data_IF_368806022107
#
_entry.id   IF_368806022107
#
_cell.length_a   1.000
_cell.length_b   1.000
_cell.length_c   1.000
_cell.angle_alpha   90.00
_cell.angle_beta   90.00
_cell.angle_gamma   90.00
#
_symmetry.space_group_name_H-M   'P 1'
#
loop_
_entity.id
_entity.type
_entity.pdbx_description
1 polymer ?
#
# COMPACT_ATOMS: atom_id res chain seq x y z
N UNK A 1 7.37 24.14 -30.27
CA UNK A 1 6.28 23.55 -29.77
C UNK A 1 6.34 22.11 -28.98
N UNK A 2 5.30 21.62 -27.64
CA UNK A 2 6.02 20.80 -27.03
C UNK A 2 6.00 19.58 -27.77
N UNK A 3 6.79 18.51 -27.47
CA UNK A 3 6.61 17.35 -27.78
C UNK A 3 5.63 16.29 -27.22
N UNK A 4 5.36 14.99 -27.76
CA UNK A 4 4.79 14.38 -27.40
C UNK A 4 4.62 13.57 -26.19
N UNK A 5 6.22 13.60 -25.39
CA UNK A 5 6.37 12.95 -24.42
C UNK A 5 6.38 14.28 -22.99
N UNK A 6 6.92 15.26 -23.77
CA UNK A 6 7.03 16.12 -22.90
C UNK A 6 5.36 16.77 -22.46
N UNK A 7 4.96 16.77 -22.91
CA UNK A 7 3.04 16.53 -22.73
C UNK A 7 2.84 15.72 -21.59
N UNK A 8 3.43 15.01 -22.05
CA UNK A 8 2.91 13.72 -20.93
C UNK A 8 3.46 13.00 -19.65
N UNK A 9 4.46 14.02 -19.79
CA UNK A 9 5.35 14.67 -18.83
C UNK A 9 4.26 15.34 -17.72
N UNK A 10 4.13 16.69 -18.46
CA UNK A 10 3.62 17.92 -17.90
C UNK A 10 1.76 17.28 -17.50
N UNK A 11 1.66 16.27 -18.52
CA UNK A 11 0.05 16.13 -17.97
C UNK A 11 0.01 15.15 -16.27
N UNK A 12 1.23 14.21 -16.39
CA UNK A 12 1.25 13.52 -15.13
C UNK A 12 1.83 14.42 -14.11
N UNK A 13 2.36 15.49 -14.39
CA UNK A 13 2.47 16.51 -13.08
C UNK A 13 1.22 17.15 -12.63
N UNK A 14 0.55 17.79 -14.03
CA UNK A 14 -0.35 18.26 -13.61
C UNK A 14 -1.75 17.73 -12.93
N UNK A 15 -1.99 16.45 -13.20
CA UNK A 15 -3.18 15.72 -12.99
C UNK A 15 -2.53 14.78 -11.93
N UNK A 16 -1.67 14.76 -10.95
CA UNK A 16 -1.36 14.70 -9.66
C UNK A 16 -1.89 15.63 -8.63
N UNK A 17 -1.38 17.37 -9.02
CA UNK A 17 -1.87 18.16 -8.66
C UNK A 17 -3.78 18.49 -8.02
N UNK A 18 -4.28 18.01 -9.62
CA UNK A 18 -5.85 17.86 -9.83
C UNK A 18 -6.31 17.12 -8.81
N UNK A 19 -5.50 15.82 -9.00
CA UNK A 19 -6.31 14.70 -7.64
C UNK A 19 -6.00 15.32 -6.24
N UNK A 20 -4.51 15.90 -6.02
CA UNK A 20 -4.16 16.18 -4.36
C UNK A 20 -4.93 17.52 -4.39
N UNK A 21 -6.16 18.00 -5.36
CA UNK A 21 -6.81 19.27 -4.84
C UNK A 21 -8.16 18.54 -4.55
N UNK A 22 -8.97 17.79 -4.62
CA UNK A 22 -10.16 16.96 -4.02
C UNK A 22 -9.58 16.03 -2.79
N UNK A 23 -10.39 16.50 -1.90
CA UNK A 23 -10.08 15.94 -0.85
C UNK A 23 -10.91 14.89 -0.96
N UNK A 24 -10.56 13.95 -0.82
CA UNK A 24 -10.68 12.52 -0.91
C UNK A 24 -10.74 11.69 0.68
N UNK A 25 -10.62 12.29 1.53
CA UNK A 25 -10.02 11.48 2.92
C UNK A 25 -11.37 10.46 3.63
N UNK A 26 -10.71 9.65 4.06
CA UNK A 26 -11.37 8.27 4.10
C UNK A 26 -10.85 8.10 5.96
N UNK A 27 -12.12 7.87 6.91
CA UNK A 27 -12.03 7.77 7.71
C UNK A 27 -12.02 6.08 8.27
N UNK A 28 -12.23 5.79 7.44
CA UNK A 28 -13.08 4.48 7.59
C UNK A 28 -14.58 4.22 7.88
N UNK A 29 -15.34 2.74 7.79
CA UNK A 29 -16.48 3.03 8.26
C UNK A 29 -17.45 4.04 7.61
N UNK A 30 -16.80 4.25 5.98
CA UNK A 30 -18.01 5.15 5.10
C UNK A 30 -18.07 6.93 5.98
N UNK A 31 -17.39 7.15 6.70
CA UNK A 31 -16.95 8.69 6.67
C UNK A 31 -15.79 9.48 6.40
N UNK A 32 -15.79 10.14 5.13
CA UNK A 32 -15.12 11.27 4.94
C UNK A 32 -15.48 11.51 3.85
N UNK A 33 -14.82 12.37 2.91
CA UNK A 33 -15.27 12.90 1.83
C UNK A 33 -15.92 12.07 0.63
N UNK A 34 -15.61 10.89 0.51
CA UNK A 34 -15.81 10.28 -0.65
C UNK A 34 -14.90 10.36 -2.04
N UNK A 35 -15.00 9.61 -2.78
CA UNK A 35 -14.04 9.34 -3.73
C UNK A 35 -14.59 9.99 -5.23
N UNK A 36 -15.95 10.21 -5.11
CA UNK A 36 -16.82 10.41 -6.81
C UNK A 36 -16.66 11.28 -6.85
N UNK A 37 -16.18 13.00 -6.60
CA UNK A 37 -15.57 13.34 -7.09
C UNK A 37 -14.41 13.21 -7.99
N UNK A 38 -13.17 12.67 -7.20
CA UNK A 38 -12.21 12.30 -7.87
C UNK A 38 -12.11 11.38 -8.82
N UNK A 39 -13.28 10.38 -8.90
CA UNK A 39 -14.03 9.67 -9.75
C UNK A 39 -13.85 9.88 -11.08
N UNK A 40 -15.19 11.07 -11.00
CA UNK A 40 -15.28 12.07 -12.12
C UNK A 40 -14.01 12.73 -12.88
N UNK A 41 -13.75 13.19 -11.75
CA UNK A 41 -11.96 14.22 -12.49
C UNK A 41 -11.31 13.29 -13.49
N UNK A 42 -11.22 12.15 -13.13
CA UNK A 42 -10.69 10.78 -14.18
C UNK A 42 -10.93 10.43 -15.35
N UNK A 43 -12.69 10.06 -14.86
CA UNK A 43 -13.35 10.07 -15.85
C UNK A 43 -13.25 11.36 -17.30
N UNK A 44 -13.05 12.44 -16.63
CA UNK A 44 -13.45 13.23 -17.57
C UNK A 44 -12.01 13.64 -17.88
N UNK A 45 -10.71 13.21 -17.80
CA UNK A 45 -9.60 13.28 -18.27
C UNK A 45 -9.70 11.99 -19.38
N UNK A 46 -10.48 10.84 -19.11
CA UNK A 46 -10.09 10.01 -20.13
C UNK A 46 -11.10 9.96 -21.26
N UNK A 47 -12.53 10.90 -20.87
CA UNK A 47 -13.71 10.89 -22.31
C UNK A 47 -12.68 12.51 -23.00
N UNK A 48 -12.22 13.08 -22.34
CA UNK A 48 -11.47 14.32 -22.88
C UNK A 48 -10.10 13.90 -24.83
N UNK A 49 -9.56 12.74 -24.21
CA UNK A 49 -9.48 11.65 -25.46
C UNK A 49 -10.36 10.55 -25.90
N UNK A 50 -11.40 10.58 -25.58
CA UNK A 50 -12.16 9.85 -26.12
C UNK A 50 -12.33 8.02 -25.81
N UNK A 51 -11.90 8.12 -24.40
CA UNK A 51 -12.03 6.90 -23.82
C UNK A 51 -12.90 6.78 -22.37
N UNK A 52 -13.69 5.79 -22.93
CA UNK A 52 -15.17 5.90 -21.99
C UNK A 52 -14.84 5.10 -20.66
N UNK A 53 -14.62 5.49 -19.44
CA UNK A 53 -14.21 5.02 -18.41
C UNK A 53 -15.41 5.29 -17.67
N UNK A 54 -16.22 4.19 -16.68
CA UNK A 54 -17.37 3.37 -15.91
C UNK A 54 -16.96 3.51 -15.06
N UNK A 55 -17.78 4.68 -14.00
CA UNK A 55 -17.49 4.61 -12.99
C UNK A 55 -18.73 3.73 -11.95
N UNK A 56 -17.98 3.21 -10.83
CA UNK A 56 -18.95 2.37 -9.81
C UNK A 56 -19.29 2.51 -8.51
N UNK A 57 -20.04 3.01 -8.25
CA UNK A 57 -20.50 3.25 -6.85
C UNK A 57 -21.44 2.41 -5.33
N UNK A 58 -20.25 1.90 -5.22
CA UNK A 58 -20.86 0.75 -3.92
C UNK A 58 -21.31 1.09 -2.88
N UNK A 59 -21.24 2.57 -2.39
CA UNK A 59 -22.18 3.32 -1.02
C UNK A 59 -22.09 4.84 -1.49
N UNK A 60 -23.00 5.54 -0.77
CA UNK A 60 -23.00 6.98 -1.31
C UNK A 60 -21.42 7.90 -1.23
N UNK A 61 -21.00 8.14 -2.60
CA UNK A 61 -19.68 8.71 -1.99
C UNK A 61 -18.27 7.86 -2.57
N UNK A 62 -18.38 6.53 -2.51
CA UNK A 62 -17.78 5.53 -2.70
C UNK A 62 -17.41 4.85 -4.04
N UNK A 63 -16.61 5.80 -4.61
CA UNK A 63 -16.61 5.45 -6.21
C UNK A 63 -15.64 4.55 -6.42
N UNK A 64 -15.60 3.79 -7.49
CA UNK A 64 -14.67 3.32 -8.60
C UNK A 64 -14.48 3.53 -9.86
N UNK A 65 -13.66 3.53 -10.53
CA UNK A 65 -13.46 3.79 -11.83
C UNK A 65 -12.73 2.76 -12.54
N UNK A 66 -13.15 2.43 -13.70
CA UNK A 66 -12.57 0.98 -14.40
C UNK A 66 -12.43 2.12 -16.18
N UNK A 67 -11.41 1.25 -16.44
CA UNK A 67 -11.63 1.46 -18.32
C UNK A 67 -10.81 0.01 -18.92
N UNK A 68 -11.16 -0.14 -19.74
CA UNK A 68 -10.27 -1.63 -20.50
C UNK A 68 -10.26 -0.76 -21.64
N UNK A 69 -8.56 -1.55 -22.42
CA UNK A 69 -8.09 -0.62 -23.74
C UNK A 69 -7.77 -2.49 -24.16
N UNK A 70 -8.29 -2.66 -25.56
CA UNK A 70 -8.18 -3.78 -26.11
C UNK A 70 -6.53 -3.53 -26.56
N UNK A 71 -6.01 -4.65 -26.58
CA UNK A 71 -4.85 -5.04 -27.27
C UNK A 71 -5.06 -5.17 -28.19
N UNK A 72 -3.23 -5.23 -29.21
CA UNK A 72 -3.55 -5.87 -30.43
C UNK A 72 -3.31 -7.30 -30.73
N UNK A 73 -3.50 -8.40 -29.71
CA UNK A 73 -3.07 -9.54 -29.23
C UNK A 73 -4.14 -9.90 -28.04
N UNK A 74 -5.19 -10.18 -28.87
CA UNK A 74 -6.72 -10.72 -28.16
C UNK A 74 -6.80 -12.29 -27.17
N UNK A 75 -4.84 -12.73 -27.93
CA UNK A 75 -4.67 -14.14 -27.25
C UNK A 75 -4.02 -13.89 -25.75
N UNK A 76 -3.67 -12.53 -25.62
CA UNK A 76 -2.58 -12.91 -24.15
C UNK A 76 -3.66 -12.11 -23.04
N UNK A 77 -3.25 -12.59 -21.73
CA UNK A 77 -3.98 -11.93 -20.60
C UNK A 77 -3.88 -10.79 -20.51
N UNK A 78 -4.88 -10.34 -20.34
CA UNK A 78 -5.06 -8.93 -19.54
C UNK A 78 -4.14 -8.35 -18.79
N UNK A 79 -3.45 -7.82 -18.80
CA UNK A 79 -2.50 -6.82 -17.58
C UNK A 79 -3.78 -5.40 -16.57
N UNK A 80 -3.77 -5.60 -15.04
CA UNK A 80 -4.41 -4.24 -14.47
C UNK A 80 -3.59 -4.09 -13.93
N UNK A 81 -3.91 -2.37 -14.04
CA UNK A 81 -2.87 -1.54 -13.89
C UNK A 81 -4.20 -0.49 -13.02
N UNK A 82 -3.72 -0.81 -11.72
CA UNK A 82 -4.56 -0.06 -10.64
C UNK A 82 -3.87 0.91 -9.54
N UNK A 83 -5.14 1.37 -8.52
CA UNK A 83 -4.58 2.24 -7.82
C UNK A 83 -5.89 2.55 -6.86
N UNK A 84 -6.20 3.76 -5.79
CA UNK A 84 -7.11 4.01 -5.11
C UNK A 84 -6.88 5.32 -4.82
N UNK A 85 -8.15 6.18 -4.86
CA UNK A 85 -8.91 7.93 -5.32
C UNK A 85 -8.50 8.46 -3.67
N UNK A 86 -8.91 7.63 -2.69
CA UNK A 86 -8.62 7.85 -1.17
C UNK A 86 -7.43 8.16 -0.48
N UNK A 87 -7.02 8.73 0.45
CA UNK A 87 -6.04 9.10 1.30
C UNK A 87 -6.59 9.09 2.62
N UNK A 88 -5.48 8.84 3.69
CA UNK A 88 -5.70 8.87 5.01
C UNK A 88 -5.91 10.47 5.68
N UNK A 89 -6.63 10.53 6.69
CA UNK A 89 -6.56 12.42 7.37
C UNK A 89 -5.44 13.13 7.56
N UNK A 90 -5.74 14.21 7.29
CA UNK A 90 -4.83 15.13 7.45
C UNK A 90 -5.06 16.49 8.31
N UNK A 91 -4.74 16.47 9.01
CA UNK A 91 -4.78 17.60 10.00
C UNK A 91 -4.35 18.55 9.84
N UNK A 92 -4.60 19.80 9.27
CA UNK A 92 -4.34 20.85 8.58
C UNK A 92 -3.08 22.02 9.31
N UNK A 93 -3.10 21.91 11.04
CA UNK A 93 -3.12 22.87 11.92
C UNK A 93 -1.20 22.02 11.53
N UNK A 94 -1.19 20.58 11.61
CA UNK A 94 0.16 19.83 11.72
C UNK A 94 0.94 20.37 10.28
N UNK A 95 0.24 20.50 9.62
CA UNK A 95 1.05 20.69 8.42
C UNK A 95 1.55 21.87 8.11
N UNK A 96 3.14 22.14 7.18
CA UNK A 96 3.64 23.46 6.76
C UNK A 96 3.27 24.04 6.05
N UNK A 97 2.20 23.69 4.65
CA UNK A 97 1.22 23.73 3.94
C UNK A 97 0.12 23.35 3.86
N UNK A 98 -1.07 23.66 3.17
CA UNK A 98 -2.40 23.07 3.01
C UNK A 98 -2.23 21.98 2.73
N UNK A 99 -2.54 20.54 3.06
CA UNK A 99 -2.71 19.16 2.09
C UNK A 99 -2.77 18.45 1.33
N UNK A 100 -3.94 20.24 1.07
CA UNK A 100 -4.63 19.38 -0.31
C UNK A 100 -4.06 20.77 -1.49
N UNK A 101 -3.61 21.65 -1.16
CA UNK A 101 -2.82 22.90 -2.03
C UNK A 101 -2.60 22.72 -2.66
N UNK A 102 -1.44 21.03 -3.46
CA UNK A 102 -0.88 21.00 -4.24
C UNK A 102 0.18 21.95 -4.85
N UNK A 103 0.70 22.50 -3.65
CA UNK A 103 1.96 23.91 -3.82
C UNK A 103 3.17 22.96 -4.71
N UNK A 104 3.79 23.62 -5.76
CA UNK A 104 5.46 23.21 -6.10
C UNK A 104 6.49 23.71 -5.13
N UNK A 105 6.64 23.62 -4.41
CA UNK A 105 7.91 24.06 -3.86
C UNK A 105 9.31 23.79 -3.88
N UNK A 106 10.43 24.10 -4.61
CA UNK A 106 11.80 23.70 -4.41
C UNK A 106 11.81 21.83 -5.49
N UNK A 107 10.78 22.01 -6.21
CA UNK A 107 10.72 20.98 -7.05
C UNK A 107 9.81 20.26 -7.26
N UNK A 108 9.19 19.92 -5.82
CA UNK A 108 8.48 18.87 -5.12
C UNK A 108 7.05 19.62 -5.33
N UNK A 109 6.13 18.06 -5.24
CA UNK A 109 4.63 19.22 -5.33
C UNK A 109 4.36 18.05 -3.60
N UNK A 110 3.53 19.19 -2.93
CA UNK A 110 3.49 18.62 -1.73
C UNK A 110 1.53 18.80 -1.60
N UNK A 111 1.24 17.75 -0.68
CA UNK A 111 -0.17 17.62 -0.80
C UNK A 111 -0.30 16.18 0.05
N UNK A 112 -1.64 15.65 0.63
CA UNK A 112 -1.92 14.37 1.29
C UNK A 112 -2.15 13.64 -0.38
N UNK A 113 -1.55 12.39 -0.22
CA UNK A 113 -1.59 11.82 -1.53
C UNK A 113 -0.55 11.90 -2.56
N UNK A 114 0.72 12.98 -2.47
CA UNK A 114 1.95 12.94 -2.91
C UNK A 114 2.54 11.56 -3.17
N UNK A 115 2.65 10.81 -2.20
CA UNK A 115 3.64 9.74 -1.89
C UNK A 115 2.35 8.41 -1.82
N UNK A 116 1.13 8.56 -1.56
CA UNK A 116 0.33 7.43 -1.30
C UNK A 116 -1.07 7.82 -1.82
N UNK A 117 -1.74 7.78 -2.65
CA UNK A 117 -0.98 7.48 -4.28
C UNK A 117 -1.31 8.11 -5.26
N UNK A 118 -1.66 9.32 -5.45
CA UNK A 118 -2.26 10.24 -6.23
C UNK A 118 -1.14 10.11 -6.92
N UNK A 119 0.24 10.30 -6.96
CA UNK A 119 1.29 10.42 -7.91
C UNK A 119 1.03 9.28 -9.02
N UNK A 120 1.12 8.06 -8.54
CA UNK A 120 0.75 7.15 -9.44
C UNK A 120 -0.24 6.73 -10.64
N UNK A 121 -1.53 7.27 -9.45
CA UNK A 121 -2.56 7.40 -10.57
C UNK A 121 -2.18 8.42 -11.60
N UNK A 122 -1.78 9.42 -11.36
CA UNK A 122 -1.12 10.58 -12.54
C UNK A 122 -0.46 9.91 -13.07
N UNK A 123 0.61 9.12 -13.35
CA UNK A 123 1.42 8.84 -14.02
C UNK A 123 0.42 7.77 -14.94
N UNK A 124 -0.48 7.03 -14.29
CA UNK A 124 -1.30 5.67 -15.29
C UNK A 124 -1.72 6.67 -16.10
N UNK A 125 -3.01 7.87 -15.31
CA UNK A 125 -3.57 8.03 -16.23
C UNK A 125 -3.00 9.23 -17.49
N UNK A 126 -2.21 9.98 -17.19
CA UNK A 126 -1.20 10.60 -17.80
C UNK A 126 -0.42 10.03 -19.43
N UNK A 127 0.12 8.38 -19.39
CA UNK A 127 0.45 7.42 -20.02
C UNK A 127 -0.47 6.78 -21.25
N UNK A 128 -1.98 6.57 -20.41
CA UNK A 128 -3.07 6.13 -21.09
C UNK A 128 -3.54 7.49 -22.00
N UNK A 129 -3.50 8.62 -21.87
CA UNK A 129 -4.08 9.92 -22.31
C UNK A 129 -2.75 9.62 -23.53
N UNK A 130 -1.68 9.13 -23.34
CA UNK A 130 -0.45 9.64 -24.38
C UNK A 130 -0.73 8.65 -25.36
N UNK A 131 -0.75 7.23 -24.75
CA UNK A 131 -1.10 5.99 -25.75
C UNK A 131 -2.31 6.36 -26.96
N UNK A 132 -3.44 6.69 -26.07
CA UNK A 132 -4.21 6.94 -27.09
C UNK A 132 -4.55 7.88 -28.26
N UNK A 133 -3.98 8.91 -27.50
CA UNK A 133 -3.58 10.12 -28.18
C UNK A 133 -2.81 10.18 -29.59
N UNK A 134 -1.49 9.02 -29.52
CA UNK A 134 -0.55 8.70 -30.54
C UNK A 134 -1.11 7.79 -31.52
N UNK A 135 -1.50 6.85 -31.03
CA UNK A 135 -2.92 5.92 -31.84
C UNK A 135 -1.96 4.61 -31.29
N UNK A 136 -0.98 4.82 -30.50
CA UNK A 136 -0.37 3.46 -29.99
C UNK A 136 -1.27 2.35 -29.08
N UNK A 137 -1.36 1.24 -30.03
CA UNK A 137 -2.08 0.27 -29.17
C UNK A 137 -1.17 -0.84 -28.40
N UNK A 138 -1.41 -1.12 -27.01
CA UNK A 138 -0.67 -2.08 -26.24
C UNK A 138 -1.13 -3.06 -27.00
N UNK A 139 0.22 -4.20 -26.72
CA UNK A 139 0.26 -5.77 -26.86
C UNK A 139 -1.16 -6.08 -26.50
N UNK A 140 -1.20 -6.47 -25.17
CA UNK A 140 -2.45 -6.96 -24.56
C UNK A 140 -3.59 -6.03 -24.13
N UNK A 141 -4.39 -6.38 -23.55
CA UNK A 141 -5.71 -5.81 -23.05
C UNK A 141 -5.13 -5.29 -22.04
N UNK A 142 -5.42 -3.72 -21.13
CA UNK A 142 -5.46 -3.41 -20.06
C UNK A 142 -6.73 -3.03 -19.59
N UNK A 143 -6.34 -3.34 -18.00
CA UNK A 143 -7.21 -2.90 -17.23
C UNK A 143 -7.11 -1.68 -16.22
N UNK A 144 -7.44 -0.31 -16.51
CA UNK A 144 -7.35 0.65 -15.50
C UNK A 144 -8.17 0.43 -14.65
N UNK A 145 -7.56 0.23 -13.50
CA UNK A 145 -8.96 0.67 -12.27
C UNK A 145 -8.63 1.58 -10.63
N UNK A 146 -9.52 2.34 -10.71
CA UNK A 146 -8.78 3.30 -9.64
C UNK A 146 -10.00 3.11 -8.44
N UNK A 147 -9.60 2.39 -7.45
CA UNK A 147 -10.54 1.66 -6.35
C UNK A 147 -10.67 3.05 -5.13
N UNK A 148 -11.87 2.59 -4.72
CA UNK A 148 -11.76 3.66 -3.33
C UNK A 148 -11.72 2.97 -2.18
N UNK A 149 -11.65 3.38 -1.12
CA UNK A 149 -11.66 2.87 0.43
C UNK A 149 -10.24 2.01 0.60
N UNK A 150 -9.42 2.08 0.02
CA UNK A 150 -8.28 1.07 -0.07
C UNK A 150 -7.86 1.46 1.22
N UNK A 151 -7.68 3.12 1.90
CA UNK A 151 -7.30 2.98 2.80
C UNK A 151 -8.13 2.45 4.64
N UNK A 152 -8.76 1.94 4.11
CA UNK A 152 -9.96 1.65 5.02
C UNK A 152 -9.89 0.14 4.83
N UNK A 153 -9.48 -0.53 4.22
CA UNK A 153 -9.45 -2.18 3.80
C UNK A 153 -10.04 -2.80 2.55
N UNK A 154 -10.66 -1.62 1.77
CA UNK A 154 -11.04 -1.71 0.20
C UNK A 154 -12.28 -2.28 0.05
N UNK A 155 -13.16 -2.71 1.44
CA UNK A 155 -14.10 -3.34 1.14
C UNK A 155 -16.00 -2.56 0.31
N UNK A 156 -15.25 -1.10 0.56
CA UNK A 156 -16.42 -0.22 -0.69
C UNK A 156 -15.50 -0.26 -1.96
N UNK A 157 -14.17 -0.61 -1.99
CA UNK A 157 -13.57 -0.88 -3.21
C UNK A 157 -12.87 -1.82 -4.22
N UNK A 158 -11.56 -2.18 -4.18
CA UNK A 158 -11.61 -3.56 -4.98
C UNK A 158 -12.09 -4.59 -4.52
N UNK A 159 -12.41 -4.94 -2.84
CA UNK A 159 -13.39 -6.17 -2.41
C UNK A 159 -14.56 -5.97 -3.16
N UNK A 160 -15.74 -5.10 -2.87
CA UNK A 160 -16.85 -4.82 -3.51
C UNK A 160 -16.45 -5.11 -5.08
N UNK A 161 -15.82 -4.55 -5.22
CA UNK A 161 -15.54 -4.86 -7.25
C UNK A 161 -16.00 -6.12 -7.51
N UNK A 162 -14.05 -6.96 -6.83
CA UNK A 162 -14.01 -8.42 -6.90
C UNK A 162 -15.50 -9.42 -6.72
N UNK A 163 -16.22 -8.94 -5.84
CA UNK A 163 -17.25 -9.38 -5.57
C UNK A 163 -18.73 -9.31 -6.24
N UNK A 164 -18.92 -8.18 -6.68
CA UNK A 164 -20.13 -7.61 -7.04
C UNK A 164 -19.78 -7.02 -8.79
N UNK A 165 -18.41 -7.57 -9.22
CA UNK A 165 -17.94 -6.81 -10.87
C UNK A 165 -16.78 -7.80 -11.36
N UNK A 166 -17.27 -9.14 -11.19
CA UNK A 166 -15.80 -9.98 -11.77
C UNK A 166 -15.47 -9.91 -12.98
N UNK A 167 -16.84 -9.72 -13.83
CA UNK A 167 -16.50 -9.74 -15.23
C UNK A 167 -15.97 -8.29 -15.08
N UNK A 168 -15.93 -7.55 -14.35
CA UNK A 168 -14.77 -6.57 -15.27
C UNK A 168 -13.28 -7.15 -15.75
N UNK A 169 -12.86 -8.09 -14.50
CA UNK A 169 -11.53 -8.77 -13.89
C UNK A 169 -11.14 -9.33 -15.23
N UNK A 170 -12.13 -9.97 -16.11
CA UNK A 170 -12.32 -11.15 -16.62
C UNK A 170 -11.42 -11.05 -17.49
N UNK A 171 -10.55 -12.44 -17.96
CA UNK A 171 -8.88 -12.54 -18.45
C UNK A 171 -8.13 -11.77 -18.12
N UNK A 172 -7.93 -11.18 -17.09
CA UNK A 172 -6.49 -10.80 -16.44
C UNK A 172 -6.06 -12.02 -15.54
N UNK A 173 -4.86 -12.03 -16.04
CA UNK A 173 -3.94 -12.74 -15.01
C UNK A 173 -2.99 -12.19 -13.64
N UNK A 174 -2.42 -10.76 -13.87
CA UNK A 174 -1.73 -10.24 -13.36
C UNK A 174 -1.80 -8.59 -13.83
N UNK A 175 -1.27 -8.31 -12.17
CA UNK A 175 -1.50 -6.87 -11.93
C UNK A 175 -0.09 -6.10 -11.15
N UNK A 176 -0.43 -4.75 -11.46
CA UNK A 176 0.66 -3.36 -11.25
C UNK A 176 -0.06 -2.94 -9.95
N UNK A 177 0.33 -2.27 -9.18
CA UNK A 177 -0.19 -1.74 -8.25
C UNK A 177 0.71 -0.28 -7.74
N UNK A 178 0.06 0.07 -6.52
CA UNK A 178 1.19 1.20 -5.60
C UNK A 178 2.29 0.29 -5.04
N UNK A 179 2.78 1.53 -4.12
CA UNK A 179 4.35 1.09 -3.41
C UNK A 179 4.78 -0.35 -3.66
N UNK A 180 6.37 0.21 -4.28
CA UNK A 180 7.01 -0.39 -5.25
C UNK A 180 7.66 -0.04 -6.09
N UNK A 181 8.53 -0.06 -7.18
CA UNK A 181 9.36 0.58 -8.20
C UNK A 181 9.92 2.09 -7.36
N UNK A 182 9.95 2.34 -7.39
CA UNK A 182 10.61 3.46 -6.53
C UNK A 182 12.07 3.30 -6.01
N UNK A 183 12.98 4.19 -6.53
CA UNK A 183 14.74 4.26 -6.22
C UNK A 183 14.41 4.58 -4.68
N UNK A 184 15.93 3.88 -4.12
CA UNK A 184 16.59 4.08 -2.70
C UNK A 184 18.44 4.62 -3.16
N UNK A 185 18.83 4.86 -2.32
CA UNK A 185 20.43 4.64 -2.16
C UNK A 185 20.72 3.62 -1.56
N UNK A 186 21.59 2.32 -1.40
CA UNK A 186 22.29 1.49 -1.18
C UNK A 186 23.69 1.59 -1.46
N UNK A 187 24.20 1.68 -0.36
CA UNK A 187 25.71 2.34 -0.33
C UNK A 187 25.96 3.25 -1.42
N UNK A 188 25.49 4.05 -2.38
CA UNK A 188 25.99 5.16 -2.81
C UNK A 188 25.66 4.52 -4.40
N UNK A 189 25.01 3.05 -4.21
CA UNK A 189 24.21 2.64 -5.31
C UNK A 189 22.74 2.87 -5.50
N UNK A 190 22.27 3.14 -6.64
CA UNK A 190 20.56 3.21 -6.84
C UNK A 190 19.90 2.04 -7.02
N UNK A 191 19.46 1.34 -6.30
CA UNK A 191 17.98 0.32 -6.56
C UNK A 191 16.73 0.91 -6.24
N UNK A 192 15.71 0.26 -7.59
CA UNK A 192 14.81 -0.10 -7.51
C UNK A 192 13.81 -1.20 -6.52
N UNK A 193 12.95 -0.60 -5.66
CA UNK A 193 12.26 -1.97 -4.63
C UNK A 193 11.00 -2.68 -5.04
N UNK A 194 10.99 -3.71 -5.95
CA UNK A 194 9.96 -4.21 -6.95
C UNK A 194 9.05 -4.92 -5.49
N UNK A 195 7.80 -4.76 -5.45
CA UNK A 195 7.25 -5.24 -4.22
C UNK A 195 6.85 -6.52 -5.05
N UNK A 196 7.23 -7.63 -4.30
CA UNK A 196 6.63 -9.06 -4.74
C UNK A 196 6.37 -9.73 -3.64
N UNK A 197 6.14 -9.03 -2.59
CA UNK A 197 4.78 -9.66 -0.97
C UNK A 197 4.86 -8.53 -0.42
N UNK A 198 4.03 -9.19 0.48
CA UNK A 198 3.21 -7.65 1.44
C UNK A 198 2.77 -8.70 2.58
N UNK A 199 2.69 -8.26 4.18
CA UNK A 199 2.11 -8.90 5.21
C UNK A 199 0.45 -8.94 5.10
N UNK A 200 0.10 -9.84 5.90
CA UNK A 200 -1.43 -10.11 6.28
C UNK A 200 -1.38 -9.35 7.05
N UNK A 201 -2.76 -8.55 7.15
CA UNK A 201 -3.69 -8.17 8.03
C UNK A 201 -4.50 -9.00 9.28
N UNK A 202 -4.38 -8.71 10.59
CA UNK A 202 -5.22 -9.46 11.33
C UNK A 202 -5.36 -8.75 12.83
N UNK A 203 -6.76 -7.63 12.33
CA UNK A 203 -7.22 -7.05 13.34
C UNK A 203 -7.81 -7.53 14.45
N UNK A 204 -7.53 -7.72 15.97
CA UNK A 204 -7.98 -8.72 16.88
C UNK A 204 -8.52 -7.58 17.74
N UNK A 205 -9.77 -7.86 18.50
CA UNK A 205 -10.27 -7.35 19.56
C UNK A 205 -9.96 -8.32 20.80
N UNK A 206 -9.51 -7.80 22.01
CA UNK A 206 -9.29 -8.80 23.45
C UNK A 206 -10.73 -8.15 24.13
N UNK A 207 -11.09 -9.33 24.44
CA UNK A 207 -12.48 -9.03 25.41
C UNK A 207 -12.70 -9.60 26.56
N UNK A 208 -12.04 -9.22 28.01
CA UNK A 208 -12.08 -9.96 29.13
C UNK A 208 -13.46 -9.90 29.74
N UNK A 209 -13.68 -10.37 30.62
CA UNK A 209 -15.23 -10.66 31.68
C UNK A 209 -14.65 -10.40 33.27
N UNK A 210 -15.54 -10.22 34.46
CA UNK A 210 -15.33 -10.11 35.52
C UNK A 210 -16.51 -10.14 36.30
N UNK A 211 -16.26 -10.01 37.20
CA UNK A 211 -17.51 -9.45 38.08
C UNK A 211 -17.36 -7.95 38.45
N UNK A 212 -18.57 -7.56 38.26
CA UNK A 212 -18.77 -5.84 38.74
C UNK A 212 -19.17 -5.71 39.86
N UNK A 213 -18.71 -4.66 40.19
CA UNK A 213 -18.46 -4.37 41.83
C UNK A 213 -17.90 -2.82 42.11
N UNK A 214 -18.33 -2.92 43.77
CA UNK A 214 -17.79 -1.48 44.61
C UNK A 214 -16.57 -1.30 44.55
N UNK A 215 -15.63 -0.94 44.64
CA UNK A 215 -14.42 -0.79 44.18
C UNK A 215 -13.46 -0.62 45.74
N UNK A 216 -14.31 -0.55 46.67
CA UNK A 216 -14.05 -0.76 48.03
C UNK A 216 -13.90 -2.74 48.68
N UNK A 217 -14.42 -3.48 47.76
CA UNK A 217 -14.94 -4.98 48.22
C UNK A 217 -13.42 -5.76 47.99
N UNK A 218 -13.62 -6.90 47.86
CA UNK A 218 -11.95 -7.57 48.03
C UNK A 218 -12.99 -8.01 46.54
N UNK A 219 -11.64 -8.33 45.23
CA UNK A 219 -11.97 -9.16 43.55
C UNK A 219 -11.43 -9.45 43.25
N UNK A 220 -11.50 -11.18 43.01
CA UNK A 220 -10.34 -11.57 42.15
C UNK A 220 -10.93 -11.84 41.38
N UNK A 221 -11.95 -11.41 40.53
CA UNK A 221 -11.93 -11.69 39.64
C UNK A 221 -12.39 -10.16 38.59
N UNK A 222 -11.25 -9.97 38.03
CA UNK A 222 -11.46 -8.63 38.04
C UNK A 222 -11.15 -8.45 36.45
N UNK A 223 -11.71 -8.09 35.17
CA UNK A 223 -11.58 -7.90 33.96
C UNK A 223 -10.22 -6.47 33.97
N UNK A 224 -10.56 -5.90 34.38
CA UNK A 224 -9.26 -4.61 34.11
C UNK A 224 -7.47 -5.45 34.19
N UNK A 225 -7.48 -6.15 35.34
CA UNK A 225 -6.36 -6.84 35.54
C UNK A 225 -5.80 -8.04 34.63
N UNK A 226 -7.00 -9.00 34.39
CA UNK A 226 -6.79 -9.90 32.98
C UNK A 226 -6.38 -9.02 32.02
N UNK A 227 -7.34 -8.63 31.11
CA UNK A 227 -6.91 -7.73 30.17
C UNK A 227 -5.65 -7.21 30.05
N UNK A 228 -5.33 -6.47 31.45
CA UNK A 228 -4.03 -5.80 31.49
C UNK A 228 -2.83 -6.60 31.37
N UNK A 229 -3.08 -7.70 32.18
CA UNK A 229 -1.91 -8.75 31.39
C UNK A 229 -1.53 -9.77 30.69
N UNK A 230 -2.93 -9.63 29.33
CA UNK A 230 -2.93 -10.31 28.56
C UNK A 230 -2.16 -9.08 27.33
N UNK A 231 -2.42 -7.88 27.59
CA UNK A 231 -1.76 -6.53 26.63
C UNK A 231 -0.42 -6.26 26.82
N UNK A 232 -0.22 -6.74 28.01
CA UNK A 232 1.46 -6.35 28.29
C UNK A 232 2.34 -7.67 27.47
N UNK A 233 1.54 -8.60 27.90
CA UNK A 233 2.39 -9.76 27.89
C UNK A 233 2.28 -10.21 26.07
N UNK A 234 1.46 -9.50 25.49
CA UNK A 234 1.89 -9.53 24.03
C UNK A 234 2.49 -8.34 23.50
N UNK A 235 1.99 -6.88 24.10
CA UNK A 235 3.61 -5.87 23.84
C UNK A 235 4.38 -6.35 24.35
N UNK A 236 5.04 -6.84 25.07
CA UNK A 236 6.06 -6.46 25.28
C UNK A 236 7.22 -8.77 24.72
N UNK A 237 5.91 -9.06 24.09
CA UNK A 237 6.94 -10.44 23.30
C UNK A 237 7.54 -10.30 21.91
N UNK A 238 9.03 -10.89 22.36
CA UNK A 238 9.59 -10.93 20.97
C UNK A 238 9.37 -11.38 20.09
N UNK A 239 8.94 -10.66 19.09
CA UNK A 239 9.21 -11.88 17.77
C UNK A 239 10.44 -12.28 17.25
N UNK A 240 10.45 -13.76 16.90
CA UNK A 240 11.60 -14.49 16.35
C UNK A 240 11.94 -13.55 15.11
N UNK A 241 13.41 -13.46 14.44
CA UNK A 241 13.81 -13.32 13.01
C UNK A 241 12.86 -14.71 12.46
N UNK A 242 12.00 -14.08 11.22
CA UNK A 242 11.14 -15.25 10.11
C UNK A 242 11.40 -14.47 8.54
N UNK A 243 12.15 -15.01 7.88
CA UNK A 243 12.19 -14.90 6.43
C UNK A 243 11.88 -15.49 4.92
N UNK A 244 10.66 -14.41 4.44
CA UNK A 244 10.01 -14.86 3.58
C UNK A 244 11.18 -15.18 2.17
N UNK A 245 11.10 -16.02 1.28
CA UNK A 245 11.64 -15.74 -0.08
C UNK A 245 12.03 -14.34 -0.90
N UNK A 246 11.48 -13.66 -0.51
CA UNK A 246 11.62 -12.02 -0.64
C UNK A 246 12.49 -11.29 -0.15
N UNK A 247 12.31 -11.67 1.18
CA UNK A 247 13.45 -11.07 2.28
C UNK A 247 14.60 -11.38 2.29
N UNK A 248 14.83 -12.78 2.04
CA UNK A 248 16.08 -13.74 1.63
C UNK A 248 16.51 -12.88 0.62
N UNK A 249 16.04 -13.69 -0.78
CA UNK A 249 16.31 -12.62 -1.98
C UNK A 249 17.01 -11.39 -1.85
N UNK A 250 16.09 -9.84 -1.46
CA UNK A 250 16.65 -8.93 -1.18
C UNK A 250 17.96 -8.98 -0.21
N UNK A 251 17.96 -9.20 1.02
CA UNK A 251 19.12 -9.35 1.99
C UNK A 251 20.40 -9.86 1.52
N UNK A 252 20.20 -11.28 0.75
CA UNK A 252 21.09 -11.80 -0.12
C UNK A 252 22.25 -10.69 -1.16
N UNK A 253 21.36 -10.18 -2.07
CA UNK A 253 21.08 -9.14 -2.96
C UNK A 253 22.45 -7.72 -1.84
N UNK A 254 21.67 -7.21 -1.32
CA UNK A 254 22.12 -6.24 -0.37
C UNK A 254 23.88 -6.44 0.12
N UNK A 255 23.47 -7.67 0.47
CA UNK A 255 25.20 -8.05 0.74
C UNK A 255 26.63 -8.48 -0.17
N UNK A 256 25.33 -9.13 -1.30
CA UNK A 256 26.59 -8.84 -3.07
C UNK A 256 26.89 -7.40 -3.21
N UNK A 257 26.05 -6.43 -3.01
CA UNK A 257 26.67 -5.03 -3.28
C UNK A 257 27.34 -4.16 -2.86
N UNK A 258 26.85 -4.62 -1.08
CA UNK A 258 27.53 -3.62 -0.23
C UNK A 258 29.01 -4.53 0.20
N UNK A 259 29.41 -5.77 -0.05
CA UNK A 259 30.44 -6.36 0.74
C UNK A 259 30.43 -7.44 1.96
N UNK A 260 29.07 -7.04 2.76
CA UNK A 260 29.11 -7.11 3.48
C UNK A 260 28.49 -8.93 3.93
N UNK A 261 28.54 -8.79 5.00
CA UNK A 261 27.90 -10.47 5.51
C UNK A 261 26.76 -11.04 5.76
N UNK A 262 26.18 -11.42 5.08
CA UNK A 262 24.35 -11.85 5.64
C UNK A 262 24.17 -12.90 6.71
N UNK A 263 24.37 -12.46 7.77
CA UNK A 263 24.13 -12.96 9.16
C UNK A 263 22.36 -13.03 9.67
N UNK A 264 21.64 -14.33 9.50
CA UNK A 264 21.13 -14.44 9.59
C UNK A 264 20.11 -14.24 11.15
N UNK A 265 21.17 -14.33 11.94
CA UNK A 265 21.11 -14.10 13.02
C UNK A 265 21.01 -12.61 13.93
N UNK A 266 21.82 -12.04 12.69
CA UNK A 266 21.98 -10.44 13.18
C UNK A 266 22.10 -9.81 11.93
N UNK A 267 20.73 -9.64 11.07
CA UNK A 267 20.54 -8.49 9.66
C UNK A 267 21.15 -7.56 9.92
N UNK A 268 20.90 -6.76 11.04
CA UNK A 268 21.40 -5.37 11.40
C UNK A 268 22.41 -4.41 10.40
N UNK A 269 23.34 -5.26 10.63
CA UNK A 269 24.29 -4.60 9.42
C UNK A 269 24.13 -4.30 7.86
N UNK A 270 23.51 -5.29 7.59
CA UNK A 270 22.53 -4.82 6.46
C UNK A 270 21.79 -4.11 6.13
N UNK A 271 20.64 -3.72 7.15
CA UNK A 271 19.68 -3.06 6.66
C UNK A 271 20.33 -1.79 7.22
N UNK A 272 21.16 -1.50 8.44
CA UNK A 272 21.88 -0.13 8.20
C UNK A 272 22.15 0.28 7.08
N UNK A 273 22.81 -0.59 5.96
CA UNK A 273 23.47 -0.36 4.79
C UNK A 273 21.81 0.03 3.74
N UNK A 274 21.42 -0.30 4.05
CA UNK A 274 20.08 0.26 3.03
C UNK A 274 19.66 1.72 3.30
N UNK A 275 20.13 2.33 4.46
CA UNK A 275 19.64 3.51 4.99
C UNK A 275 18.49 4.10 5.45
N UNK A 276 17.49 4.75 4.68
CA UNK A 276 16.81 4.93 4.87
C UNK A 276 14.97 4.10 4.90
N UNK A 277 15.72 3.19 4.74
CA UNK A 277 14.40 2.01 3.94
C UNK A 277 14.87 0.92 4.87
N UNK A 278 15.66 1.49 5.50
CA UNK A 278 16.12 0.13 7.05
C UNK A 278 14.80 -0.51 7.79
N UNK A 279 13.85 0.65 8.34
CA UNK A 279 12.93 0.25 9.22
C UNK A 279 11.84 -0.13 8.21
N UNK A 280 11.40 0.22 6.86
CA UNK A 280 10.16 -0.20 6.15
C UNK A 280 10.82 -1.50 6.03
N UNK A 281 12.30 -2.13 5.58
CA UNK A 281 12.15 -3.51 5.45
C UNK A 281 12.57 -4.36 6.72
N UNK A 282 12.80 -3.95 8.10
CA UNK A 282 13.05 -4.66 9.26
C UNK A 282 11.89 -5.38 9.77
N UNK A 283 10.76 -4.31 9.65
CA UNK A 283 9.35 -4.67 10.12
C UNK A 283 8.80 -6.06 9.23
N UNK A 284 9.45 -6.32 7.97
CA UNK A 284 8.86 -7.37 7.25
C UNK A 284 10.05 -8.66 8.03
N UNK A 285 10.65 -8.50 9.00
CA UNK A 285 11.67 -9.62 9.03
C UNK A 285 11.25 -10.55 10.12
N UNK A 286 9.74 -9.90 10.53
CA UNK A 286 8.81 -10.83 11.67
C UNK A 286 7.74 -10.62 11.65
N UNK A 287 6.91 -11.14 12.55
CA UNK A 287 5.26 -10.73 12.73
C UNK A 287 5.32 -9.73 13.65
N UNK A 288 4.50 -8.97 13.66
CA UNK A 288 3.93 -7.65 14.63
C UNK A 288 2.78 -7.98 15.36
N UNK A 289 2.67 -7.39 16.83
CA UNK A 289 1.34 -7.37 17.36
C UNK A 289 1.29 -6.75 18.48
N UNK A 290 0.82 -5.32 18.16
CA UNK A 290 0.90 -3.97 18.62
C UNK A 290 -0.35 -3.72 19.50
N UNK A 291 -0.28 -3.94 20.47
CA UNK A 291 -1.84 -2.74 21.38
C UNK A 291 -2.03 -1.28 20.94
N UNK A 292 -3.05 -1.29 20.18
CA UNK A 292 -3.25 0.11 19.55
C UNK A 292 -4.76 0.98 20.38
N UNK A 293 -5.16 -0.16 21.34
CA UNK A 293 -6.80 0.71 22.04
C UNK A 293 -6.34 0.07 23.20
N UNK A 294 -7.11 0.29 24.56
CA UNK A 294 -7.33 0.00 25.68
C UNK A 294 -8.51 1.00 26.15
N UNK A 295 -9.88 0.13 27.01
CA UNK A 295 -10.98 0.61 27.49
C UNK A 295 -11.17 -0.13 28.86
N UNK A 296 -11.49 0.59 29.55
CA UNK A 296 -12.18 -0.37 30.32
C UNK A 296 -12.48 0.64 31.83
N UNK A 297 -13.81 0.63 32.51
CA UNK A 297 -14.02 1.22 33.36
C UNK A 297 -14.53 2.93 33.36
N UNK A 298 -15.48 3.43 34.04
CA UNK A 298 -16.48 4.72 33.63
C UNK A 298 -16.09 5.41 35.50
N UNK A 299 -15.50 5.01 36.23
CA UNK A 299 -15.66 5.68 37.70
C UNK A 299 -14.66 4.62 38.41
N UNK A 300 -13.87 5.84 39.46
CA UNK A 300 -12.54 4.72 40.13
C UNK A 300 -13.31 4.06 41.12
N UNK A 301 -14.53 4.53 41.98
CA UNK A 301 -15.01 3.17 42.83
C UNK A 301 -16.38 2.05 42.29
N UNK A 302 -16.05 2.22 41.09
CA UNK A 302 -17.08 0.92 40.39
C UNK A 302 -15.80 -0.05 39.74
N UNK A 303 -15.47 -0.95 40.14
CA UNK A 303 -14.97 -2.44 39.27
C UNK A 303 -15.78 -2.60 37.97
N UNK A 304 -15.30 -2.57 36.67
CA UNK A 304 -16.34 -3.17 35.77
C UNK A 304 -16.28 -4.43 35.66
N UNK A 305 -17.43 -4.94 34.70
CA UNK A 305 -17.36 -6.40 34.30
C UNK A 305 -17.14 -6.89 33.19
N UNK A 306 -15.98 -6.00 32.56
CA UNK A 306 -15.79 -5.80 30.99
C UNK A 306 -14.44 -5.09 31.12
N UNK A 307 -13.67 -5.39 30.15
CA UNK A 307 -12.41 -4.63 29.61
C UNK A 307 -11.93 -5.04 28.26
N UNK A 308 -11.96 -4.01 27.41
CA UNK A 308 -11.86 -4.46 25.90
C UNK A 308 -10.34 -3.93 25.21
N UNK A 309 -9.33 -4.69 24.32
CA UNK A 309 -8.39 -4.12 23.83
C UNK A 309 -8.32 -4.07 22.44
N UNK A 310 -7.63 -3.72 21.72
CA UNK A 310 -7.63 -4.21 19.58
C UNK A 310 -5.71 -3.98 19.93
N UNK A 311 -5.56 -4.71 19.08
CA UNK A 311 -4.39 -5.51 18.60
C UNK A 311 -4.25 -5.31 17.35
N UNK A 312 -2.97 -4.81 16.37
CA UNK A 312 -3.02 -4.74 15.32
C UNK A 312 -2.02 -5.35 15.22
N UNK A 313 -1.96 -6.74 14.43
CA UNK A 313 -1.64 -7.98 13.82
C UNK A 313 -1.13 -8.17 12.73
N UNK A 314 -0.02 -8.20 12.33
CA UNK A 314 0.79 -8.27 10.86
C UNK A 314 1.48 -9.57 10.17
N UNK A 315 1.01 -10.31 9.90
CA UNK A 315 1.48 -11.95 9.94
C UNK A 315 2.55 -11.75 8.43
N UNK A 316 3.71 -12.48 8.34
CA UNK A 316 4.57 -13.04 7.56
C UNK A 316 3.46 -14.08 6.54
N UNK A 317 4.18 -14.05 5.31
CA UNK A 317 3.22 -15.31 4.34
C UNK A 317 3.82 -16.93 5.11
N UNK A 318 2.95 -17.73 5.13
CA UNK A 318 2.61 -18.72 5.42
C UNK A 318 2.43 -19.08 7.42
N UNK A 319 2.64 -17.81 7.85
CA UNK A 319 3.26 -17.97 9.89
C UNK A 319 1.51 -17.59 9.95
N UNK A 320 0.17 -16.83 9.49
CA UNK A 320 -0.72 -16.50 9.94
C UNK A 320 -1.43 -17.21 11.17
N UNK A 321 -1.62 -18.42 11.23
CA UNK A 321 -1.91 -19.46 11.83
C UNK A 321 -1.52 -19.60 13.24
N UNK A 322 0.02 -20.18 12.73
CA UNK A 322 0.58 -19.57 14.14
C UNK A 322 0.65 -18.68 15.31
N UNK A 323 0.61 -17.62 14.55
CA UNK A 323 0.60 -16.05 15.07
C UNK A 323 -0.21 -16.17 15.64
N UNK A 324 -1.32 -16.44 15.05
CA UNK A 324 -3.08 -16.34 15.98
C UNK A 324 -3.14 -17.64 17.20
N UNK A 325 -2.36 -18.80 17.25
CA UNK A 325 -1.94 -19.43 18.16
C UNK A 325 -1.42 -18.39 19.09
N UNK A 326 -0.02 -18.17 18.77
CA UNK A 326 0.97 -17.49 19.61
C UNK A 326 -0.07 -16.63 20.72
N UNK A 327 -0.57 -15.26 19.87
CA UNK A 327 -1.43 -14.54 20.38
C UNK A 327 -2.47 -15.02 21.38
N UNK A 328 -3.29 -16.18 21.17
CA UNK A 328 -4.11 -16.93 22.18
C UNK A 328 -3.81 -17.76 23.47
N UNK A 329 -2.42 -17.83 23.11
CA UNK A 329 -1.49 -18.03 24.17
C UNK A 329 -1.19 -16.90 25.44
N UNK A 330 -0.63 -16.22 24.60
CA UNK A 330 -0.19 -14.64 24.84
C UNK A 330 -1.40 -14.21 25.93
N UNK A 331 -2.98 -14.01 25.44
CA UNK A 331 -3.31 -13.63 25.87
C UNK A 331 -3.84 -14.49 27.03
N UNK A 332 -4.13 -15.80 27.38
CA UNK A 332 -4.45 -16.72 28.55
C UNK A 332 -5.20 -16.66 28.68
N UNK A 333 -5.60 -17.25 29.88
CA UNK A 333 -7.14 -17.31 30.22
C UNK A 333 -7.68 -16.28 30.65
N UNK A 334 -8.97 -16.27 30.57
CA UNK A 334 -10.03 -15.54 30.45
C UNK A 334 -9.95 -14.30 29.82
N UNK A 335 -9.65 -14.68 28.27
CA UNK A 335 -9.88 -13.15 27.56
C UNK A 335 -9.84 -14.06 26.34
N UNK A 336 -10.95 -13.68 25.71
CA UNK A 336 -11.65 -13.90 23.72
C UNK A 336 -10.53 -13.35 22.94
N UNK A 337 -10.54 -13.70 22.21
CA UNK A 337 -10.13 -13.14 21.07
C UNK A 337 -11.35 -13.02 19.95
N UNK A 338 -11.30 -12.53 19.04
CA UNK A 338 -12.70 -11.86 18.13
C UNK A 338 -11.46 -11.06 17.02
N UNK A 339 -11.76 -11.86 15.80
CA UNK A 339 -11.38 -10.94 14.58
C UNK A 339 -12.19 -9.68 14.07
N UNK A 340 -11.43 -8.68 14.04
CA UNK A 340 -12.32 -7.45 13.38
C UNK A 340 -11.93 -7.18 11.96
N UNK A 341 -11.02 -7.48 11.80
CA UNK A 341 -10.77 -7.13 10.53
C UNK A 341 -9.09 -8.27 9.91
N UNK A 342 -9.92 -8.95 8.93
CA UNK A 342 -8.09 -9.64 8.60
C UNK A 342 -8.24 -10.06 7.12
N UNK A 343 -6.96 -9.75 6.45
CA UNK A 343 -6.97 -10.26 4.61
C UNK A 343 -5.41 -10.90 4.79
N UNK A 344 -5.02 -11.84 3.56
CA UNK A 344 -4.09 -13.02 3.40
C UNK A 344 -2.71 -11.74 3.48
N UNK A 345 -1.59 -12.71 3.89
CA UNK A 345 -0.70 -12.12 3.25
C UNK A 345 -0.26 -12.80 2.00
N UNK A 346 0.48 -11.98 0.76
CA UNK A 346 0.72 -12.35 -0.55
C UNK A 346 2.67 -12.47 -0.56
N UNK A 347 2.96 -13.22 -1.17
CA UNK A 347 3.79 -13.62 -1.93
C UNK A 347 4.19 -14.29 -3.02
N UNK A 348 4.75 -13.42 -3.64
CA UNK A 348 4.42 -14.03 -5.44
C UNK A 348 6.36 -14.08 -6.28
N UNK A 349 6.91 -14.86 -6.98
CA UNK A 349 8.20 -14.68 -7.72
C UNK A 349 8.19 -13.77 -8.01
N UNK A 350 9.48 -13.39 -7.65
CA UNK A 350 10.23 -12.04 -8.51
C UNK A 350 10.94 -12.73 -9.72
N UNK A 351 10.19 -13.35 -10.54
CA UNK A 351 10.50 -13.57 -12.12
C UNK A 351 9.49 -13.74 -13.08
N UNK A 352 9.36 -14.34 -14.42
CA UNK A 352 7.82 -14.11 -15.05
C UNK A 352 8.60 -12.79 -15.94
N UNK A 353 7.45 -13.04 -16.58
CA UNK A 353 7.54 -11.73 -18.51
C UNK A 353 7.08 -11.03 -17.58
N UNK A 354 6.40 -10.12 -17.07
CA UNK A 354 5.33 -8.75 -16.16
C UNK A 354 7.12 -8.56 -15.49
N UNK A 355 7.66 -9.01 -14.59
CA UNK A 355 8.50 -8.75 -13.65
C UNK A 355 9.81 -8.16 -14.82
N UNK A 356 9.85 -9.03 -15.82
CA UNK A 356 11.27 -8.84 -16.51
C UNK A 356 10.81 -7.45 -17.54
N UNK A 357 9.91 -7.23 -17.77
CA UNK A 357 9.16 -6.13 -18.33
C UNK A 357 9.11 -4.86 -17.34
N UNK A 358 9.15 -5.14 -16.12
CA UNK A 358 9.05 -3.91 -15.11
C UNK A 358 10.51 -3.14 -15.02
N UNK A 359 11.48 -4.66 -14.65
CA UNK A 359 12.79 -4.40 -15.09
C UNK A 359 13.18 -3.55 -16.09
N UNK A 360 12.96 -3.76 -17.43
CA UNK A 360 13.71 -3.40 -18.65
C UNK A 360 13.36 -2.16 -18.35
N UNK A 361 11.95 -2.20 -17.91
CA UNK A 361 11.54 -0.71 -18.27
C UNK A 361 12.51 0.57 -17.33
N UNK A 362 12.40 -0.06 -16.29
CA UNK A 362 13.42 0.95 -15.07
C UNK A 362 14.62 0.89 -15.65
N UNK A 363 15.80 0.31 -16.00
CA UNK A 363 16.96 0.30 -16.78
C UNK A 363 16.93 0.63 -18.36
N UNK A 364 15.90 0.89 -18.95
CA UNK A 364 16.14 1.29 -20.05
C UNK A 364 15.96 3.35 -20.05
N UNK A 365 15.28 3.54 -18.78
CA UNK A 365 15.32 5.38 -18.32
C UNK A 365 16.90 5.38 -17.44
N UNK A 366 17.21 4.27 -16.78
CA UNK A 366 18.24 4.35 -15.38
C UNK A 366 19.32 3.18 -15.63
N UNK A 367 19.97 2.76 -16.75
CA UNK A 367 20.91 1.93 -17.16
C UNK A 367 21.78 1.41 -16.10
N UNK A 368 22.31 2.20 -14.81
CA UNK A 368 23.52 1.80 -13.92
C UNK A 368 22.86 1.26 -12.59
N UNK A 369 21.02 1.55 -12.57
CA UNK A 369 20.66 0.79 -11.57
C UNK A 369 20.49 -0.35 -11.49
N UNK A 370 20.08 -0.74 -10.23
CA UNK A 370 19.88 -2.32 -9.62
C UNK A 370 18.22 -2.32 -9.53
N UNK A 371 17.66 -3.70 -9.77
CA UNK A 371 16.04 -3.80 -9.15
C UNK A 371 16.43 -4.58 -8.44
N UNK A 372 15.79 -4.55 -7.17
CA UNK A 372 15.20 -5.83 -5.53
C UNK A 372 14.10 -6.44 -5.43
N UNK A 373 13.94 -7.49 -5.61
CA UNK A 373 12.74 -7.92 -4.76
C UNK A 373 11.80 -7.46 -3.64
N UNK A 374 11.31 -7.08 -2.72
CA UNK A 374 10.60 -5.73 -1.46
C UNK A 374 9.31 -6.40 -1.00
N UNK A 375 8.83 -6.99 0.32
CA UNK A 375 8.31 -7.07 0.71
C UNK A 375 7.75 -6.00 1.61
N UNK A 376 6.54 -5.50 1.25
CA UNK A 376 5.75 -4.54 1.98
C UNK A 376 5.18 -4.73 3.41
N UNK A 377 5.35 -4.41 4.29
CA UNK A 377 5.05 -4.36 5.92
C UNK A 377 3.49 -4.19 6.42
N UNK A 378 2.86 -3.21 4.67
CA UNK A 378 1.37 -3.00 4.76
C UNK A 378 0.50 -3.62 3.98
N UNK A 379 -0.25 -3.84 3.54
CA UNK A 379 -1.20 -4.09 2.12
C UNK A 379 -1.42 -3.18 1.27
N UNK A 380 -2.11 -3.77 0.39
CA UNK A 380 -2.18 -2.86 -1.36
C UNK A 380 -4.08 -3.70 -1.44
N UNK A 381 -4.69 -3.40 -2.54
CA UNK A 381 -5.74 -3.89 -3.01
C UNK A 381 -5.10 -4.79 -4.14
N UNK A 382 -4.36 -5.11 -3.77
CA UNK A 382 -3.38 -6.83 -4.36
C UNK A 382 -4.21 -7.89 -4.07
N UNK A 383 -4.61 -7.65 -2.84
CA UNK A 383 -5.17 -8.51 -1.38
C UNK A 383 -6.71 -8.84 -2.04
N UNK A 384 -7.33 -8.57 -2.56
CA UNK A 384 -8.78 -8.58 -3.07
C UNK A 384 -8.87 -8.70 -4.51
N UNK A 385 -7.70 -8.38 -5.36
CA UNK A 385 -7.32 -9.29 -6.67
C UNK A 385 -6.77 -11.10 -6.53
N UNK A 386 -6.04 -10.80 -6.00
CA UNK A 386 -5.56 -12.55 -5.30
C UNK A 386 -6.59 -13.33 -5.03
N UNK A 387 -7.63 -12.94 -4.58
CA UNK A 387 -9.06 -13.59 -3.72
C UNK A 387 -9.53 -14.72 -5.03
N UNK A 388 -9.47 -13.91 -6.41
CA UNK A 388 -9.56 -14.11 -7.34
C UNK A 388 -8.76 -14.47 -8.80
N UNK A 389 -7.46 -14.90 -8.30
CA UNK A 389 -6.51 -15.87 -8.88
C UNK A 389 -5.67 -15.07 -9.57
N UNK A 390 -5.81 -13.36 -9.81
CA UNK A 390 -4.76 -12.70 -10.12
C UNK A 390 -3.33 -12.35 -9.16
N UNK A 391 -2.13 -12.45 -10.18
CA UNK A 391 -1.13 -12.62 -9.40
C UNK A 391 -0.37 -10.68 -9.57
N UNK A 392 -0.86 -10.07 -8.16
CA UNK A 392 -0.39 -8.56 -8.14
C UNK A 392 1.27 -8.02 -7.74
N UNK A 393 1.82 -7.29 -8.34
CA UNK A 393 3.26 -6.80 -7.92
C UNK A 393 2.59 -4.76 -7.44
N UNK A 394 3.60 -4.46 -6.86
CA UNK A 394 3.53 -3.17 -6.61
C UNK A 394 5.14 -2.28 -7.24
N UNK A 395 4.37 -1.46 -7.61
CA UNK A 395 4.89 -0.68 -9.15
C UNK A 395 4.73 0.66 -9.35
N UNK A 396 5.11 1.40 -8.05
CA UNK A 396 5.17 3.10 -8.00
C UNK A 396 6.03 3.54 -9.02
N UNK A 397 6.64 3.42 -10.36
CA UNK A 397 8.17 4.18 -10.28
C UNK A 397 8.57 5.02 -10.28
N UNK A 398 9.49 5.77 -9.20
CA UNK A 398 10.05 7.13 -8.91
C UNK A 398 11.38 6.84 -8.63
N UNK A 399 12.14 7.96 -9.55
CA UNK A 399 13.55 7.72 -9.49
C UNK A 399 13.52 9.00 -8.51
N UNK A 400 13.76 8.74 -7.25
CA UNK A 400 14.41 9.59 -5.93
C UNK A 400 15.42 10.00 -5.71
N UNK A 401 15.81 11.29 -4.99
CA UNK A 401 17.03 11.76 -4.58
C UNK A 401 16.94 11.07 -3.02
N UNK A 402 18.72 10.70 -2.72
CA UNK A 402 19.24 9.62 -1.75
C UNK A 402 18.74 10.05 -0.81
N UNK A 403 18.95 11.25 -0.62
CA UNK A 403 18.71 12.13 0.96
C UNK A 403 17.52 12.41 1.02
N UNK A 404 16.18 11.89 0.35
CA UNK A 404 14.57 12.08 0.33
C UNK A 404 14.04 10.64 1.26
N UNK A 405 13.78 10.96 2.30
CA UNK A 405 13.11 9.69 3.08
C UNK A 405 11.51 9.37 2.92
N UNK A 406 11.40 9.08 1.84
CA UNK A 406 10.36 8.96 0.76
C UNK A 406 9.07 7.91 1.77
N UNK A 407 9.86 6.63 2.16
CA UNK A 407 9.74 5.92 2.98
C UNK A 407 8.78 5.87 4.33
N UNK A 408 9.67 7.31 4.63
CA UNK A 408 8.95 7.91 6.39
C UNK A 408 8.11 9.09 6.06
N UNK A 409 7.47 9.51 4.54
CA UNK A 409 6.47 10.24 4.41
C UNK A 409 4.66 9.25 4.54
N UNK A 410 4.94 8.45 4.11
CA UNK A 410 3.41 7.29 4.03
C UNK A 410 3.00 7.92 5.07
N UNK A 411 1.68 8.50 5.38
CA UNK A 411 0.72 8.75 5.95
C UNK A 411 1.33 10.10 6.68
N UNK A 412 2.38 9.83 6.89
CA UNK A 412 3.32 11.12 7.56
C UNK A 412 2.48 13.02 7.16
N UNK A 413 2.83 13.57 7.67
CA UNK A 413 2.96 15.25 7.63
C UNK A 413 3.72 15.46 6.54
N UNK A 414 3.75 16.76 5.94
CA UNK A 414 4.32 17.56 4.89
C UNK A 414 4.53 16.28 3.34
N UNK A 415 3.53 15.18 3.48
CA UNK A 415 3.58 14.41 2.24
C UNK A 415 3.97 15.12 1.14
N UNK A 416 5.08 14.83 0.21
CA UNK A 416 5.28 15.51 -1.06
C UNK A 416 6.25 14.36 -1.76
N UNK A 417 6.04 14.74 -3.37
CA UNK A 417 6.73 13.97 -4.37
C UNK A 417 7.82 14.65 -5.20
N UNK A 418 8.94 14.61 -5.58
CA UNK A 418 9.47 15.26 -6.93
C UNK A 418 9.00 15.33 -8.27
N UNK A 419 8.87 16.20 -8.86
CA UNK A 419 7.91 17.17 -10.07
C UNK A 419 9.13 15.93 -11.18
N UNK A 420 10.55 15.66 -10.78
CA UNK A 420 11.06 14.79 -12.04
C UNK A 420 10.87 13.75 -11.78
N UNK A 421 10.62 13.27 -10.43
CA UNK A 421 10.59 11.26 -9.65
C UNK A 421 8.95 10.90 -10.92
N UNK A 422 7.46 12.36 -10.76
CA UNK A 422 7.08 11.85 -11.71
C UNK A 422 7.35 11.97 -12.87
N UNK A 423 7.89 12.54 -13.45
CA UNK A 423 8.23 12.78 -15.23
C UNK A 423 9.02 11.47 -15.37
N UNK A 424 9.94 10.77 -14.64
CA UNK A 424 10.62 9.77 -15.24
C UNK A 424 9.44 8.20 -15.05
N UNK A 425 8.56 8.29 -13.35
CA UNK A 425 7.69 7.17 -13.44
C UNK A 425 7.03 7.25 -14.13
N UNK A 426 6.23 8.36 -15.12
CA UNK A 426 5.79 8.10 -16.53
C UNK A 426 5.88 7.65 -17.82
N UNK A 427 7.61 7.85 -18.14
CA UNK A 427 7.97 7.55 -19.05
C UNK A 427 7.78 5.62 -18.26
N UNK A 428 8.43 4.92 -17.65
CA UNK A 428 8.28 4.13 -17.24
C UNK A 428 7.18 3.30 -17.52
N UNK A 429 6.17 3.76 -16.86
CA UNK A 429 4.89 2.99 -16.92
C UNK A 429 4.24 3.11 -18.43
N UNK A 430 4.04 3.93 -19.11
CA UNK A 430 4.03 3.83 -20.57
C UNK A 430 4.58 2.91 -21.03
N UNK A 431 6.39 2.81 -20.99
CA UNK A 431 6.97 1.72 -21.70
C UNK A 431 6.50 0.45 -21.81
N UNK A 432 6.23 0.59 -20.29
CA UNK A 432 5.83 -1.24 -19.59
C UNK A 432 4.45 -1.35 -20.31
N UNK A 433 3.56 -0.17 -20.28
CA UNK A 433 2.31 -0.51 -20.57
C UNK A 433 2.13 -0.84 -22.06
N UNK A 434 3.03 -0.79 -22.97
CA UNK A 434 3.09 -0.40 -24.25
C UNK A 434 3.49 -1.72 -24.87
N UNK A 435 5.00 -2.49 -23.89
CA UNK A 435 5.76 -2.91 -24.34
C UNK A 435 5.42 -4.26 -24.01
N UNK A 436 4.60 -4.80 -22.61
CA UNK A 436 4.43 -5.86 -22.13
C UNK A 436 3.15 -6.63 -22.80
#
# INVERSE_FOLDING_TARGET
MTTAIERMEKDAVEICRGLIRIDTTNFGGNKGAGELEAARYVAELFDEVGLDAQIYESAPGRANVVLRIPGSDPSLPALIVHGHLDVVPAIAEDWSVDPFGAEVIDGMIWGRGAVDMKNMDAMIIAAIRHLHREKISPRRDLIIAFFADEEAGGDYGSGWMVQNHPEVFAGAEEAISEVGGFSVDINGRRAYMLQTAEKGIAWLKLTAQGMAGHGSQINSDNAVTTLAGAVHRIGEYQWPLSYTKTTLSLLEQVAELTGLEFDQQNPQPLLEAMGNVSRFVGATLQNTANPSALQAGYKHNVIPGQAEALIDCRTLPDEHEATLEKLAELAGEGVELSMVHEQDSLEVPFAGALVDTMVKSLLDEDPDAIVLPYMLSGGTDNKWLATIGITGYGFAPLQLPAELDFTGMFHGVDERVPVDAIKFGVKVLENLMRSY
#
